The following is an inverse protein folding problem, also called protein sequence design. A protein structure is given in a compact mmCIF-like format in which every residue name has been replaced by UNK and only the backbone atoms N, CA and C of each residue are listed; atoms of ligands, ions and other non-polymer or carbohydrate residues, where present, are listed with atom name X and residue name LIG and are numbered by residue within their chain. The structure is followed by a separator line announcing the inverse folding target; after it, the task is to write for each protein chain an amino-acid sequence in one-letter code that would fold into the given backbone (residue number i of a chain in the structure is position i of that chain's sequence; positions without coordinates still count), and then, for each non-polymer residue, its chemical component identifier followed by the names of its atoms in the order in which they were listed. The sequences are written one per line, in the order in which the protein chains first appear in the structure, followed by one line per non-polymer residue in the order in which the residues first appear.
data_IF_725565642240
#
_entry.id   IF_725565642240
#
_cell.length_a   1.000
_cell.length_b   1.000
_cell.length_c   1.000
_cell.angle_alpha   90.00
_cell.angle_beta   90.00
_cell.angle_gamma   90.00
#
_symmetry.space_group_name_H-M   'P 1'
#
loop_
_entity.id
_entity.type
_entity.pdbx_description
1 polymer ?
#
# COMPACT_ATOMS: atom_id res chain seq x y z
N UNK A 1 -18.57 -10.81 1.44
CA UNK A 1 -18.38 -11.38 2.35
C UNK A 1 -16.97 -11.50 2.48
N UNK A 2 -16.43 -11.65 3.75
CA UNK A 2 -15.37 -11.57 3.93
C UNK A 2 -14.47 -12.52 3.98
N UNK A 3 -13.13 -12.26 3.02
CA UNK A 3 -12.24 -13.06 2.89
C UNK A 3 -10.84 -12.98 3.06
N UNK A 4 -9.74 -13.87 2.97
CA UNK A 4 -8.72 -14.00 3.48
C UNK A 4 -7.86 -13.46 2.07
N UNK A 5 -6.52 -12.31 2.55
CA UNK A 5 -6.41 -11.81 1.92
C UNK A 5 -4.57 -12.89 0.85
N UNK A 6 -4.17 -12.41 0.00
CA UNK A 6 -3.20 -13.20 -0.41
C UNK A 6 -2.04 -13.06 -0.01
N UNK A 7 -1.61 -12.05 0.80
CA UNK A 7 -0.50 -12.40 1.69
C UNK A 7 -0.52 -12.72 2.92
N UNK A 8 -1.57 -13.08 3.54
CA UNK A 8 -1.64 -13.97 4.59
C UNK A 8 -2.09 -15.73 4.68
N UNK A 9 -2.65 -15.77 3.47
CA UNK A 9 -2.26 -17.11 2.45
C UNK A 9 -1.17 -17.37 2.48
N UNK A 10 -0.07 -16.74 1.48
CA UNK A 10 1.10 -17.05 1.62
C UNK A 10 2.03 -17.45 2.99
N UNK A 11 1.68 -16.80 4.48
CA UNK A 11 1.96 -16.97 5.69
C UNK A 11 1.17 -18.64 5.57
N UNK A 12 0.13 -18.53 5.56
CA UNK A 12 -0.72 -19.65 6.00
C UNK A 12 -0.21 -21.13 5.25
N UNK A 13 0.09 -20.59 3.89
CA UNK A 13 1.22 -21.79 3.07
C UNK A 13 2.41 -22.26 3.65
N UNK A 14 3.42 -20.96 3.90
CA UNK A 14 4.41 -21.58 4.42
C UNK A 14 4.32 -21.94 5.97
N UNK A 15 3.43 -22.02 6.61
CA UNK A 15 3.48 -22.34 7.74
C UNK A 15 2.86 -24.23 7.58
N UNK A 16 2.09 -24.23 6.90
CA UNK A 16 1.63 -25.37 6.55
C UNK A 16 2.40 -25.89 5.96
N UNK A 17 3.29 -25.71 5.09
CA UNK A 17 4.29 -26.26 4.10
C UNK A 17 5.86 -27.02 5.20
N UNK A 18 5.93 -26.55 6.70
CA UNK A 18 7.43 -26.84 7.29
C UNK A 18 6.51 -27.37 8.75
N UNK A 19 5.32 -27.52 8.89
CA UNK A 19 5.05 -27.79 9.94
C UNK A 19 3.50 -28.69 10.16
N UNK A 20 3.37 -28.92 8.91
CA UNK A 20 2.84 -30.13 8.73
C UNK A 20 3.03 -31.09 7.89
N UNK A 21 3.82 -32.25 9.19
CA UNK A 21 5.20 -32.68 8.61
C UNK A 21 4.43 -33.94 7.79
N UNK A 22 3.00 -34.38 8.62
CA UNK A 22 2.66 -35.66 8.20
C UNK A 22 1.05 -35.23 7.41
N UNK A 23 0.45 -35.02 6.16
CA UNK A 23 -0.26 -34.10 5.49
C UNK A 23 -1.06 -35.61 5.18
N UNK A 24 -0.85 -36.43 5.65
CA UNK A 24 -1.70 -37.62 5.26
C UNK A 24 -2.82 -38.39 6.81
N UNK A 25 -1.94 -37.46 8.09
CA UNK A 25 -3.03 -37.79 9.40
C UNK A 25 -3.09 -36.56 10.16
N UNK A 26 -4.06 -36.85 10.59
CA UNK A 26 -3.97 -35.39 11.77
C UNK A 26 -3.20 -35.82 12.96
N UNK A 27 -2.12 -35.76 13.56
CA UNK A 27 -1.19 -35.35 14.86
C UNK A 27 -1.51 -34.03 15.73
N UNK A 28 -1.04 -34.22 16.85
CA UNK A 28 -0.88 -32.79 17.88
C UNK A 28 0.28 -32.29 17.67
N UNK A 29 1.43 -33.30 16.97
CA UNK A 29 2.56 -33.07 16.39
C UNK A 29 2.56 -32.20 15.19
N UNK A 30 1.78 -32.20 14.32
CA UNK A 30 1.66 -31.29 13.42
C UNK A 30 0.42 -30.09 13.48
N UNK A 31 0.51 -29.17 12.40
CA UNK A 31 0.09 -28.00 12.49
C UNK A 31 -0.88 -28.04 11.13
N UNK A 32 -2.27 -28.55 11.78
CA UNK A 32 -3.06 -28.75 10.61
C UNK A 32 -4.01 -27.57 9.91
N UNK A 33 -4.33 -27.96 8.71
CA UNK A 33 -4.96 -26.77 7.91
C UNK A 33 -6.18 -25.88 8.77
N UNK A 34 -6.86 -26.87 9.40
CA UNK A 34 -7.57 -26.17 10.32
C UNK A 34 -7.43 -25.55 11.62
N UNK A 35 -6.31 -25.16 11.96
CA UNK A 35 -5.46 -24.80 12.91
C UNK A 35 -4.76 -23.75 12.41
N UNK A 36 -4.58 -23.00 11.23
CA UNK A 36 -4.32 -21.62 10.95
C UNK A 36 -5.06 -21.16 10.14
N UNK A 37 -6.07 -20.62 11.06
CA UNK A 37 -7.45 -19.35 10.59
C UNK A 37 -6.52 -18.10 10.17
N UNK A 38 -7.97 -17.73 9.16
CA UNK A 38 -7.21 -16.38 8.86
C UNK A 38 -8.88 -15.53 8.68
N UNK A 39 -9.70 -16.26 8.75
CA UNK A 39 -11.26 -15.53 8.09
C UNK A 39 -12.40 -16.22 9.49
N UNK A 40 -12.60 -15.44 10.53
CA UNK A 40 -13.47 -15.91 11.31
C UNK A 40 -14.72 -16.28 11.24
N UNK A 41 -15.17 -17.45 11.91
CA UNK A 41 -16.58 -18.34 11.21
C UNK A 41 -17.57 -17.43 10.95
N UNK A 42 -18.89 -17.48 10.51
CA UNK A 42 -19.88 -16.64 9.88
C UNK A 42 -20.59 -15.41 10.80
N UNK A 43 -20.57 -16.48 12.61
CA UNK A 43 -20.94 -15.82 13.67
C UNK A 43 -20.27 -14.91 13.99
N UNK A 44 -18.99 -14.93 13.65
CA UNK A 44 -17.56 -14.16 14.46
C UNK A 44 -18.30 -12.97 14.26
N UNK A 45 -17.81 -11.86 14.82
CA UNK A 45 -18.21 -10.31 14.95
C UNK A 45 -17.30 -9.19 15.52
N UNK A 46 -16.81 -8.31 14.70
CA UNK A 46 -15.80 -7.22 15.42
C UNK A 46 -14.07 -8.37 14.88
N UNK A 47 -13.50 -6.92 15.72
CA UNK A 47 -11.89 -8.01 15.17
C UNK A 47 -11.49 -8.17 13.82
N UNK A 48 -9.99 -8.40 13.95
CA UNK A 48 -9.29 -8.37 12.71
C UNK A 48 -9.19 -9.60 12.17
N UNK A 49 -10.52 -10.47 12.22
CA UNK A 49 -10.81 -11.92 11.76
C UNK A 49 -12.06 -11.65 10.53
N UNK A 50 -12.28 -9.92 10.93
CA UNK A 50 -13.59 -9.50 10.03
C UNK A 50 -13.35 -8.77 8.94
N UNK A 51 -13.65 -8.55 7.78
CA UNK A 51 -13.25 -7.77 6.98
C UNK A 51 -14.60 -6.65 7.36
N UNK A 52 -14.85 -5.41 6.01
CA UNK A 52 -15.83 -4.18 6.41
C UNK A 52 -16.81 -4.33 6.94
N UNK A 53 -17.53 -5.96 6.30
CA UNK A 53 -19.20 -6.42 6.12
C UNK A 53 -19.34 -7.00 7.58
N UNK A 54 -18.29 -7.58 8.58
CA UNK A 54 -18.38 -8.03 9.80
C UNK A 54 -17.55 -7.37 11.09
N UNK A 55 -17.12 -6.25 10.43
CA UNK A 55 -16.59 -5.50 11.84
C UNK A 55 -18.08 -4.61 12.78
N UNK A 56 -17.77 -4.37 13.71
CA UNK A 56 -19.34 -3.63 14.15
C UNK A 56 -18.83 -1.82 14.93
N UNK A 57 -19.88 -1.34 14.81
CA UNK A 57 -19.51 0.31 14.98
C UNK A 57 -18.37 0.26 16.20
N UNK A 58 -17.27 1.20 15.72
CA UNK A 58 -16.35 1.13 17.14
C UNK A 58 -15.61 0.35 17.03
N UNK A 59 -15.65 -0.33 16.33
CA UNK A 59 -14.31 -1.99 16.60
C UNK A 59 -13.23 -1.32 16.33
N UNK A 60 -12.54 -2.02 17.55
CA UNK A 60 -10.90 -1.35 18.23
C UNK A 60 -10.14 -1.96 17.00
N UNK A 61 -10.44 -2.62 16.12
CA UNK A 61 -9.79 -3.40 14.86
C UNK A 61 -10.07 -1.89 13.87
N UNK A 62 -10.86 -1.36 13.76
CA UNK A 62 -10.71 -0.47 13.33
C UNK A 62 -10.52 0.96 13.64
N UNK A 63 -10.16 1.79 14.39
CA UNK A 63 -10.57 3.19 15.30
C UNK A 63 -9.66 3.26 15.81
N UNK A 64 -8.92 2.19 16.52
CA UNK A 64 -7.84 2.37 17.82
C UNK A 64 -6.56 3.25 17.06
N UNK A 65 -6.46 3.33 15.44
CA UNK A 65 -5.14 3.30 14.65
C UNK A 65 -5.66 3.93 13.14
N UNK A 66 -4.96 5.11 12.70
CA UNK A 66 -5.55 5.13 11.38
C UNK A 66 -4.75 4.19 10.10
N UNK A 67 -3.57 3.37 10.67
CA UNK A 67 -3.18 2.23 9.54
C UNK A 67 -4.67 0.93 9.40
N UNK A 68 -5.31 1.13 10.39
CA UNK A 68 -6.26 0.35 10.69
C UNK A 68 -7.78 1.02 9.74
N UNK A 69 -8.34 1.84 10.23
CA UNK A 69 -9.02 2.92 9.49
C UNK A 69 -9.15 3.17 8.26
N UNK A 70 -7.85 3.59 7.79
CA UNK A 70 -7.31 3.61 6.07
C UNK A 70 -7.51 2.25 5.28
N UNK A 71 -7.15 1.31 6.15
CA UNK A 71 -6.54 -0.52 5.57
C UNK A 71 -7.68 -0.96 5.18
N UNK A 72 -8.99 -0.33 6.04
CA UNK A 72 -10.63 -1.16 6.06
C UNK A 72 -10.68 -1.90 4.53
N UNK A 73 -10.96 -3.02 4.38
CA UNK A 73 -11.52 -3.66 3.11
C UNK A 73 -12.27 -4.95 3.54
N UNK A 74 -12.78 -5.19 2.61
CA UNK A 74 -13.31 -7.68 2.60
C UNK A 74 -12.43 -7.84 3.51
N UNK A 75 -11.12 -7.38 3.77
CA UNK A 75 -9.84 -8.58 4.27
C UNK A 75 -10.08 -8.89 5.87
N UNK A 76 -10.00 -9.58 5.79
CA UNK A 76 -9.38 -10.37 7.18
C UNK A 76 -7.93 -9.74 7.54
N UNK A 77 -7.85 -9.52 8.85
CA UNK A 77 -6.17 -8.87 8.81
C UNK A 77 -5.94 -9.90 9.89
N UNK A 78 -6.10 -10.92 9.91
CA UNK A 78 -5.49 -12.17 11.02
C UNK A 78 -5.25 -13.06 11.11
N UNK A 79 -4.26 -13.78 12.15
CA UNK A 79 -4.03 -14.97 11.34
C UNK A 79 -4.12 -16.11 13.30
N UNK A 80 -4.60 -16.97 13.08
CA UNK A 80 -4.58 -17.49 14.44
C UNK A 80 -3.68 -18.92 14.20
N UNK A 81 -2.69 -19.58 14.91
CA UNK A 81 -1.63 -20.37 14.76
C UNK A 81 -1.74 -21.33 15.57
N UNK A 82 -2.55 -22.42 16.10
CA UNK A 82 -2.75 -23.64 16.57
C UNK A 82 -1.57 -24.33 16.80
N UNK A 83 -1.98 -25.87 17.49
CA UNK A 83 -0.86 -26.60 18.71
C UNK A 83 -0.29 -26.74 17.21
N UNK A 84 1.50 -27.45 17.47
CA UNK A 84 2.01 -27.98 17.17
C UNK A 84 3.23 -28.34 17.81
N UNK A 85 4.27 -29.54 17.66
CA UNK A 85 5.44 -30.17 18.12
C UNK A 85 6.55 -30.61 16.94
N UNK A 86 7.26 -29.69 16.78
CA UNK A 86 8.69 -30.25 16.12
C UNK A 86 9.97 -30.32 16.52
N UNK A 87 10.79 -31.40 16.60
CA UNK A 87 12.16 -31.71 16.78
C UNK A 87 12.98 -31.05 15.65
N UNK A 88 13.93 -30.07 15.74
CA UNK A 88 14.81 -29.36 14.82
C UNK A 88 16.12 -28.57 15.57
N UNK A 89 17.35 -28.52 14.72
CA UNK A 89 18.64 -27.88 15.75
C UNK A 89 19.01 -28.46 17.34
N UNK A 90 18.08 -29.91 17.52
CA UNK A 90 18.61 -29.90 18.81
C UNK A 90 17.65 -29.94 20.00
N UNK A 91 16.79 -28.83 19.93
CA UNK A 91 15.59 -28.51 20.34
C UNK A 91 14.08 -28.90 19.86
N UNK A 92 13.16 -28.80 20.99
CA UNK A 92 11.32 -29.39 20.50
C UNK A 92 11.10 -27.52 20.29
N UNK A 93 10.48 -27.40 19.52
CA UNK A 93 9.79 -26.03 19.19
C UNK A 93 8.40 -26.44 19.34
N UNK A 94 7.29 -25.53 19.73
CA UNK A 94 5.88 -25.37 19.71
C UNK A 94 4.90 -24.15 19.87
N UNK A 95 4.05 -24.42 20.20
CA UNK A 95 3.07 -22.99 19.74
C UNK A 95 3.68 -22.16 21.29
N UNK A 96 3.95 -22.40 22.34
CA UNK A 96 4.25 -21.49 23.03
C UNK A 96 5.86 -21.08 23.05
N UNK A 97 6.96 -21.89 22.73
CA UNK A 97 8.41 -21.44 21.94
C UNK A 97 8.20 -20.40 20.70
N UNK A 98 7.50 -20.77 19.90
CA UNK A 98 6.87 -20.21 19.02
C UNK A 98 5.76 -19.14 19.76
N UNK A 99 5.61 -18.25 19.90
CA UNK A 99 4.68 -17.23 20.40
C UNK A 99 5.68 -16.23 21.02
N UNK A 100 6.19 -17.25 21.80
CA UNK A 100 7.28 -16.33 22.80
C UNK A 100 8.64 -15.56 21.95
N UNK A 101 8.92 -16.22 21.36
CA UNK A 101 9.91 -16.14 19.78
C UNK A 101 9.08 -14.67 18.68
N UNK A 102 8.06 -14.89 18.59
CA UNK A 102 7.54 -13.58 18.09
C UNK A 102 7.40 -12.33 18.70
N UNK A 103 6.52 -12.24 19.94
CA UNK A 103 7.11 -11.29 20.69
C UNK A 103 8.21 -11.22 21.13
N UNK A 104 8.90 -11.73 20.88
CA UNK A 104 10.47 -10.91 21.65
C UNK A 104 10.81 -10.41 20.54
N UNK A 105 10.94 -10.83 19.01
CA UNK A 105 11.17 -9.56 17.72
C UNK A 105 10.18 -8.52 17.49
N UNK A 106 8.90 -8.33 18.00
CA UNK A 106 7.94 -7.64 18.10
C UNK A 106 8.43 -6.42 19.13
N UNK A 107 8.86 -7.21 20.36
CA UNK A 107 9.20 -6.07 21.44
C UNK A 107 10.59 -4.98 20.86
N UNK A 108 11.55 -6.13 20.42
CA UNK A 108 12.93 -5.89 19.88
C UNK A 108 12.48 -4.20 18.42
N UNK A 109 11.78 -4.49 17.96
CA UNK A 109 11.48 -3.14 17.00
C UNK A 109 11.47 -3.95 15.84
N UNK A 110 11.51 -5.58 15.55
CA UNK A 110 12.73 -5.90 14.27
C UNK A 110 11.48 -5.72 12.90
N UNK A 111 12.45 -5.40 12.12
CA UNK A 111 11.86 -4.45 10.76
C UNK A 111 10.67 -5.04 10.28
N UNK A 112 11.19 -6.32 10.11
CA UNK A 112 9.69 -7.28 9.30
C UNK A 112 8.69 -8.13 10.09
N UNK A 113 8.59 -7.07 11.39
CA UNK A 113 7.60 -7.24 12.72
C UNK A 113 6.78 -5.82 12.35
N UNK A 114 7.04 -4.96 11.73
CA UNK A 114 6.80 -3.50 11.69
C UNK A 114 5.10 -3.89 11.72
N UNK A 115 4.36 -4.95 10.16
CA UNK A 115 3.16 -4.87 10.02
C UNK A 115 2.45 -5.54 11.26
N UNK A 116 2.94 -6.09 12.12
CA UNK A 116 2.04 -6.56 13.00
C UNK A 116 1.46 -5.71 14.16
N UNK A 117 0.20 -5.70 14.61
CA UNK A 117 -0.71 -5.00 15.42
C UNK A 117 -0.51 -5.52 16.68
N UNK A 118 -1.08 -6.59 16.71
CA UNK A 118 -0.88 -7.49 18.52
C UNK A 118 -0.98 -9.15 17.82
N UNK A 119 -0.08 -9.66 18.74
CA UNK A 119 -0.13 -10.66 19.32
C UNK A 119 -0.79 -11.07 20.45
N UNK A 120 -1.82 -11.84 20.68
CA UNK A 120 -2.58 -12.99 21.72
C UNK A 120 -2.23 -13.96 22.17
N UNK A 121 -1.37 -14.30 22.95
CA UNK A 121 -0.40 -15.95 23.09
C UNK A 121 -0.71 -16.61 24.61
N UNK A 122 -0.23 -17.25 24.58
CA UNK A 122 0.19 -18.15 25.98
C UNK A 122 1.29 -18.67 26.23
N UNK A 123 2.36 -17.95 26.99
CA UNK A 123 4.09 -18.56 27.20
C UNK A 123 4.17 -19.58 27.86
N UNK A 124 2.93 -20.33 29.01
CA UNK A 124 3.07 -21.40 29.73
C UNK A 124 1.40 -21.87 29.54
N UNK A 125 0.98 -21.99 28.48
CA UNK A 125 -0.38 -22.58 28.36
C UNK A 125 -1.52 -22.62 29.46
N UNK A 126 -1.14 -21.43 30.58
CA UNK A 126 -2.13 -21.22 31.74
C UNK A 126 -2.44 -19.77 31.58
N UNK A 127 -1.86 -18.88 31.41
CA UNK A 127 -2.02 -17.10 31.45
C UNK A 127 -2.24 -16.94 29.80
N UNK A 128 -2.75 -16.01 29.39
CA UNK A 128 -2.79 -14.81 28.11
C UNK A 128 -2.36 -14.30 28.65
N UNK A 129 -1.78 -13.49 27.54
CA UNK A 129 -0.88 -11.99 27.25
C UNK A 129 -1.14 -11.57 25.82
N UNK A 130 -0.90 -10.07 26.00
CA UNK A 130 -1.13 -9.58 24.57
C UNK A 130 0.20 -8.88 24.80
N UNK A 131 0.89 -9.02 23.42
CA UNK A 131 1.83 -7.87 22.80
C UNK A 131 0.87 -7.35 21.94
N UNK A 132 1.30 -5.84 22.23
CA UNK A 132 0.13 -4.42 21.33
C UNK A 132 1.13 -3.37 20.87
N UNK A 133 1.13 -3.36 19.86
CA UNK A 133 2.11 -2.14 18.91
C UNK A 133 1.82 -0.61 19.62
N UNK A 134 0.49 -0.96 19.85
CA UNK A 134 0.28 0.48 19.59
C UNK A 134 -0.22 1.09 21.80
N UNK A 135 0.30 0.01 22.69
CA UNK A 135 0.43 -0.16 23.90
C UNK A 135 -0.94 0.20 24.13
N UNK A 136 -2.40 0.03 23.77
CA UNK A 136 -3.54 0.29 24.23
C UNK A 136 -4.36 -0.78 24.81
N UNK A 137 -3.55 -1.82 24.89
CA UNK A 137 -4.21 -3.46 25.39
C UNK A 137 -3.53 -4.25 25.83
N UNK A 138 -4.00 -4.76 27.20
CA UNK A 138 -2.67 -5.92 27.53
C UNK A 138 -2.97 -7.35 27.81
N UNK A 139 -4.36 -7.42 27.79
CA UNK A 139 -4.58 -9.39 27.56
C UNK A 139 -5.44 -9.84 26.73
N UNK A 140 -5.84 -10.91 26.65
CA UNK A 140 -6.87 -11.69 25.60
C UNK A 140 -7.84 -12.16 26.36
N UNK A 141 -8.64 -13.10 25.69
CA UNK A 141 -9.20 -14.27 26.55
C UNK A 141 -8.65 -15.65 26.91
N UNK A 142 -9.27 -16.52 27.29
CA UNK A 142 -8.79 -17.86 27.47
C UNK A 142 -8.54 -19.00 26.34
N UNK A 143 -9.55 -18.30 25.04
CA UNK A 143 -9.15 -19.32 23.93
C UNK A 143 -7.35 -19.30 23.25
N UNK A 144 -6.79 -18.21 23.63
CA UNK A 144 -5.44 -18.24 23.26
C UNK A 144 -4.80 -19.16 24.32
N UNK A 145 -5.03 -19.92 24.71
CA UNK A 145 -4.25 -21.09 25.75
C UNK A 145 -4.27 -22.21 24.87
N UNK A 146 -5.27 -21.95 23.80
CA UNK A 146 -4.55 -23.30 22.40
C UNK A 146 -4.33 -22.78 21.64
N UNK A 147 -4.15 -21.45 21.04
CA UNK A 147 -3.77 -21.04 19.25
C UNK A 147 -3.05 -19.94 20.11
N UNK A 148 -2.35 -19.00 19.21
CA UNK A 148 -1.44 -17.35 19.37
C UNK A 148 -2.13 -16.96 18.01
N UNK A 149 -3.08 -15.74 18.49
CA UNK A 149 -3.36 -15.05 17.67
C UNK A 149 -2.57 -14.02 16.88
N UNK A 150 -2.43 -13.47 15.86
CA UNK A 150 -1.63 -12.47 15.36
C UNK A 150 -2.53 -11.47 14.21
N UNK A 151 -2.95 -10.00 14.73
CA UNK A 151 -3.34 -9.10 14.26
C UNK A 151 -2.07 -8.65 13.59
N UNK A 152 -2.83 -8.12 12.11
CA UNK A 152 -1.58 -7.42 11.63
C UNK A 152 -2.49 -5.87 11.09
N UNK A 153 -1.97 -4.96 10.78
CA UNK A 153 -2.56 -3.77 10.98
C UNK A 153 -3.17 -4.08 9.13
N UNK A 154 -4.24 -2.84 9.06
CA UNK A 154 -5.33 -3.56 7.73
C UNK A 154 -4.58 -2.91 6.66
N UNK A 155 -3.87 -1.92 6.90
CA UNK A 155 -2.89 -1.25 5.99
C UNK A 155 -1.93 -1.76 5.47
N UNK A 156 -1.42 -2.75 5.59
CA UNK A 156 -0.69 -3.66 5.54
C UNK A 156 -0.73 -4.64 4.41
N UNK A 157 -2.20 -5.51 4.80
CA UNK A 157 -2.97 -6.23 4.30
C UNK A 157 -3.26 -6.20 3.10
N UNK A 158 -4.07 -4.95 3.29
CA UNK A 158 -4.74 -3.87 2.07
C UNK A 158 -3.34 -3.78 0.81
N UNK A 159 -2.67 -3.39 0.84
CA UNK A 159 -1.37 -2.77 0.49
C UNK A 159 -0.77 -4.26 -0.22
N UNK A 160 -1.09 -4.96 -0.37
CA UNK A 160 -0.30 -6.73 -0.31
C UNK A 160 0.64 -6.51 0.35
N UNK A 161 1.37 -5.81 1.02
CA UNK A 161 2.79 -6.21 1.51
C UNK A 161 2.62 -7.70 2.16
N UNK A 162 4.05 -8.41 1.68
CA UNK A 162 4.57 -9.42 1.88
C UNK A 162 4.59 -9.57 3.63
N UNK A 163 3.61 -10.62 3.98
CA UNK A 163 4.06 -11.14 5.89
C UNK A 163 4.52 -12.02 5.90
N UNK A 164 5.36 -12.48 4.91
CA UNK A 164 6.00 -13.90 4.88
C UNK A 164 7.75 -13.82 6.23
N UNK A 165 8.22 -12.72 5.85
CA UNK A 165 9.47 -12.76 6.07
C UNK A 165 9.78 -12.91 7.84
N UNK A 166 9.28 -12.44 8.62
CA UNK A 166 9.20 -12.83 9.95
C UNK A 166 9.19 -14.11 10.09
N UNK A 167 7.98 -14.72 9.46
CA UNK A 167 7.28 -16.47 9.38
C UNK A 167 8.60 -17.32 9.33
N UNK A 168 9.31 -16.65 7.82
CA UNK A 168 10.08 -17.33 7.16
C UNK A 168 11.36 -17.33 8.36
N UNK A 169 11.79 -16.49 8.89
CA UNK A 169 12.90 -16.19 9.65
C UNK A 169 12.91 -16.75 11.10
N UNK A 170 11.45 -17.33 11.77
CA UNK A 170 11.46 -17.90 12.33
C UNK A 170 11.72 -19.74 12.69
N UNK A 171 11.20 -19.59 11.17
CA UNK A 171 11.49 -21.09 10.08
C UNK A 171 13.01 -21.78 10.19
N UNK A 172 13.40 -20.58 9.60
CA UNK A 172 14.88 -20.33 9.49
C UNK A 172 15.70 -20.75 11.28
N UNK A 173 15.46 -19.66 12.07
CA UNK A 173 16.39 -19.85 13.48
C UNK A 173 15.94 -21.43 14.06
N UNK A 174 14.85 -21.87 14.03
CA UNK A 174 14.49 -23.15 14.36
C UNK A 174 15.31 -24.06 13.77
N UNK A 175 15.90 -23.98 12.53
CA UNK A 175 16.50 -24.73 11.64
C UNK A 175 15.61 -25.45 10.68
N UNK A 176 14.45 -24.95 10.01
CA UNK A 176 13.26 -25.93 9.27
C UNK A 176 13.44 -25.49 7.89
N UNK A 177 14.28 -24.76 7.56
CA UNK A 177 14.50 -23.87 6.39
C UNK A 177 16.03 -23.59 6.70
N UNK A 178 16.58 -23.54 5.40
CA UNK A 178 18.02 -22.98 4.77
C UNK A 178 17.79 -21.46 5.35
N UNK A 179 18.87 -20.69 5.77
CA UNK A 179 18.97 -19.54 5.59
C UNK A 179 19.17 -18.90 3.68
N UNK A 180 17.95 -17.95 3.75
CA UNK A 180 18.31 -17.43 2.17
C UNK A 180 19.45 -17.27 2.07
N UNK A 181 20.11 -17.87 1.16
CA UNK A 181 21.46 -17.85 0.94
C UNK A 181 21.45 -16.72 0.43
N UNK A 182 22.33 -15.33 0.89
CA UNK A 182 22.66 -14.30 0.73
C UNK A 182 22.64 -14.06 -1.12
N UNK A 183 22.52 -13.50 -1.63
CA UNK A 183 22.45 -13.23 -3.18
C UNK A 183 23.77 -12.65 -2.83
N UNK A 184 24.65 -12.98 -3.67
CA UNK A 184 25.93 -12.52 -3.91
C UNK A 184 25.64 -11.14 -4.20
N UNK A 185 25.48 -9.98 -3.62
CA UNK A 185 25.15 -8.69 -3.77
C UNK A 185 26.26 -8.60 -5.31
N UNK A 186 25.40 -7.49 -5.53
CA UNK A 186 26.19 -6.74 -6.57
C UNK A 186 27.10 -6.01 -6.04
N UNK A 187 28.52 -6.50 -6.11
CA UNK A 187 29.52 -5.54 -5.83
C UNK A 187 29.52 -4.00 -6.56
N UNK A 188 29.96 -2.97 -6.02
CA UNK A 188 29.93 -1.71 -7.04
C UNK A 188 31.33 -2.43 -8.07
N UNK A 189 32.13 -3.30 -7.58
CA UNK A 189 33.47 -4.07 -8.90
C UNK A 189 32.76 -4.60 -10.10
N UNK A 190 31.37 -5.40 -9.35
CA UNK A 190 30.34 -6.24 -10.10
C UNK A 190 30.14 -5.40 -11.88
N UNK A 191 30.58 -6.38 -12.50
CA UNK A 191 30.40 -5.81 -14.14
C UNK A 191 28.49 -5.91 -14.45
N UNK A 192 28.32 -4.99 -15.27
CA UNK A 192 27.10 -4.61 -15.46
C UNK A 192 26.94 -6.23 -16.53
N UNK A 193 25.73 -6.93 -16.35
CA UNK A 193 25.08 -8.30 -17.23
C UNK A 193 24.34 -8.31 -18.65
N UNK A 194 24.48 -6.19 -18.76
CA UNK A 194 24.20 -6.16 -19.75
C UNK A 194 24.91 -5.66 -20.84
N UNK A 195 25.11 -5.50 -22.15
CA UNK A 195 25.74 -4.44 -22.65
C UNK A 195 25.36 -3.07 -22.69
N UNK A 196 26.57 -2.44 -21.82
CA UNK A 196 26.09 -0.98 -22.15
C UNK A 196 26.91 0.04 -23.27
N UNK A 197 27.41 -0.79 -24.44
CA UNK A 197 28.09 -0.15 -24.83
C UNK A 197 29.78 -0.17 -24.22
N UNK A 198 29.94 -0.53 -23.22
CA UNK A 198 30.92 -0.55 -22.29
C UNK A 198 31.28 -1.47 -21.83
N UNK A 199 32.27 -2.48 -22.06
CA UNK A 199 32.04 -4.33 -21.79
C UNK A 199 32.78 -4.41 -20.37
N UNK A 200 33.63 -3.16 -19.92
CA UNK A 200 34.08 -3.36 -18.39
C UNK A 200 33.51 -2.10 -17.50
N UNK A 201 32.28 -1.67 -17.66
CA UNK A 201 31.33 -1.14 -16.69
C UNK A 201 31.18 -2.14 -15.83
N UNK A 202 30.79 -1.18 -14.49
CA UNK A 202 30.28 -2.03 -12.98
C UNK A 202 29.80 -0.94 -12.50
N UNK A 203 28.62 -2.29 -11.37
CA UNK A 203 28.23 -1.03 -10.51
C UNK A 203 28.10 0.03 -9.46
N UNK A 204 29.68 0.36 -9.54
CA UNK A 204 30.18 1.12 -9.23
C UNK A 204 30.27 2.65 -10.53
N UNK A 205 30.55 1.72 -11.18
CA UNK A 205 30.65 3.40 -12.70
C UNK A 205 29.42 3.81 -12.71
N UNK A 206 27.84 2.99 -12.71
CA UNK A 206 26.59 3.57 -12.42
C UNK A 206 26.51 4.43 -11.70
N UNK A 207 27.21 4.07 -10.56
CA UNK A 207 26.27 4.77 -8.97
C UNK A 207 27.07 6.23 -9.11
N UNK A 208 28.53 5.85 -9.70
CA UNK A 208 29.70 6.87 -9.94
C UNK A 208 28.86 8.09 -10.88
N UNK A 209 28.38 7.68 -11.85
CA UNK A 209 27.52 8.63 -12.68
C UNK A 209 26.08 8.88 -12.02
N UNK A 210 25.68 8.51 -11.18
CA UNK A 210 24.15 9.20 -10.97
C UNK A 210 24.46 10.01 -9.95
N UNK A 211 25.70 9.92 -9.14
CA UNK A 211 26.46 10.90 -8.67
C UNK A 211 26.89 12.41 -8.92
N UNK A 212 27.69 11.73 -10.13
CA UNK A 212 28.03 13.18 -10.98
C UNK A 212 26.64 13.58 -11.67
N UNK A 213 25.62 13.21 -11.69
CA UNK A 213 24.60 13.61 -12.35
C UNK A 213 23.69 14.47 -11.10
N UNK A 214 23.47 14.21 -9.88
CA UNK A 214 22.57 14.51 -8.63
C UNK A 214 23.94 15.83 -8.67
N UNK A 215 24.72 15.90 -8.48
CA UNK A 215 26.08 17.12 -8.02
C UNK A 215 26.00 17.83 -9.21
N UNK A 216 25.49 17.77 -10.43
CA UNK A 216 25.40 18.13 -11.50
C UNK A 216 24.14 19.25 -11.38
N UNK A 217 23.16 18.45 -11.19
CA UNK A 217 21.49 18.97 -11.21
C UNK A 217 21.17 19.91 -9.90
N UNK A 218 22.09 20.00 -8.77
CA UNK A 218 22.49 20.78 -7.88
C UNK A 218 23.12 21.83 -7.50
N UNK A 219 24.03 21.91 -8.74
CA UNK A 219 25.09 23.26 -8.29
C UNK A 219 24.92 24.01 -9.47
N UNK A 220 25.13 25.29 -8.86
CA UNK A 220 25.43 26.71 -9.41
C UNK A 220 25.84 26.68 -10.90
N UNK A 221 25.20 27.28 -11.86
CA UNK A 221 25.61 26.89 -13.14
C UNK A 221 27.00 27.59 -12.97
N UNK A 222 28.18 27.09 -13.62
CA UNK A 222 29.75 27.73 -13.57
C UNK A 222 30.27 27.58 -12.85
N UNK A 223 29.85 25.93 -11.78
CA UNK A 223 30.67 25.94 -10.61
C UNK A 223 31.95 24.98 -10.98
N UNK A 224 33.04 25.40 -10.77
CA UNK A 224 34.75 25.21 -11.08
C UNK A 224 34.53 23.22 -10.36
N UNK A 225 34.78 22.43 -12.11
CA UNK A 225 35.58 20.96 -11.48
C UNK A 225 33.89 20.18 -11.27
N UNK A 226 33.44 20.71 -12.07
CA UNK A 226 31.88 19.57 -12.23
C UNK A 226 32.10 19.10 -13.56
N UNK A 227 32.45 17.95 -13.89
CA UNK A 227 32.38 16.84 -15.26
C UNK A 227 31.59 17.96 -16.17
N UNK A 228 31.99 17.78 -17.51
CA UNK A 228 30.93 18.29 -18.58
C UNK A 228 30.06 17.88 -18.50
N UNK A 229 28.88 18.45 -19.54
CA UNK A 229 28.00 18.56 -19.83
C UNK A 229 27.60 16.77 -20.21
N UNK A 230 26.44 16.18 -19.79
CA UNK A 230 26.32 14.74 -20.28
C UNK A 230 26.82 14.61 -21.92
N UNK A 231 27.20 13.44 -22.22
CA UNK A 231 27.19 13.14 -23.58
C UNK A 231 26.47 13.47 -24.68
N UNK A 232 26.05 14.29 -25.83
CA UNK A 232 25.36 14.71 -27.04
C UNK A 232 24.29 13.15 -27.29
N UNK A 233 23.44 12.81 -26.96
CA UNK A 233 22.27 11.92 -27.46
C UNK A 233 22.53 11.03 -26.15
N UNK A 234 22.99 11.22 -25.39
CA UNK A 234 22.66 10.14 -23.99
C UNK A 234 21.07 10.37 -23.56
N UNK A 235 20.63 8.96 -23.06
CA UNK A 235 19.71 9.39 -21.91
C UNK A 235 19.70 10.66 -21.21
N UNK A 236 20.56 10.52 -20.55
CA UNK A 236 20.97 11.74 -19.24
C UNK A 236 21.12 13.16 -20.38
N UNK A 237 21.36 13.47 -21.27
CA UNK A 237 21.19 14.97 -22.27
C UNK A 237 20.02 14.95 -22.75
N UNK A 238 19.23 13.68 -22.96
CA UNK A 238 17.88 13.76 -22.72
C UNK A 238 16.60 14.15 -22.17
N UNK A 239 17.04 13.56 -20.89
CA UNK A 239 16.23 13.78 -19.70
C UNK A 239 16.52 15.65 -19.22
N UNK A 240 17.94 15.94 -18.87
CA UNK A 240 18.09 17.16 -19.02
C UNK A 240 17.21 18.29 -19.92
N UNK A 241 16.85 17.95 -21.50
CA UNK A 241 16.73 18.96 -22.19
C UNK A 241 15.35 18.89 -21.60
N UNK A 242 14.36 17.48 -21.44
CA UNK A 242 13.37 17.96 -20.71
C UNK A 242 13.03 18.61 -19.72
N UNK A 243 14.04 18.40 -18.98
CA UNK A 243 13.69 19.12 -17.53
C UNK A 243 13.62 20.57 -17.44
N UNK A 244 14.67 21.10 -18.65
CA UNK A 244 14.94 22.85 -18.97
C UNK A 244 13.82 22.91 -20.27
N UNK A 245 12.90 22.25 -20.73
CA UNK A 245 11.91 22.55 -21.23
C UNK A 245 10.99 22.83 -20.32
N UNK A 246 10.26 21.96 -19.45
CA UNK A 246 9.62 21.68 -18.58
C UNK A 246 8.94 23.34 -17.93
N UNK A 247 9.91 24.74 -18.00
CA UNK A 247 9.19 25.66 -17.39
C UNK A 247 8.80 26.47 -18.13
N UNK A 248 9.27 26.34 -19.89
CA UNK A 248 8.13 26.57 -21.00
C UNK A 248 7.18 25.83 -21.22
N UNK A 249 6.79 24.41 -21.29
CA UNK A 249 5.71 23.81 -20.82
C UNK A 249 4.54 24.21 -20.61
N UNK A 250 5.53 24.46 -18.76
CA UNK A 250 4.04 25.08 -17.75
C UNK A 250 3.62 26.03 -18.62
N UNK A 251 4.33 27.01 -19.05
CA UNK A 251 3.92 28.54 -19.33
C UNK A 251 2.87 28.47 -20.35
N UNK A 252 2.71 27.05 -21.26
CA UNK A 252 2.44 27.28 -22.59
C UNK A 252 1.08 26.41 -22.15
N UNK A 253 1.01 25.77 -21.48
CA UNK A 253 -0.21 25.29 -20.75
C UNK A 253 -1.19 26.17 -20.10
N UNK A 254 -0.59 26.85 -19.18
CA UNK A 254 -1.06 27.71 -18.35
C UNK A 254 -2.08 29.06 -19.29
N UNK A 255 -1.12 29.32 -20.41
CA UNK A 255 -1.42 30.01 -21.32
C UNK A 255 -3.03 29.93 -22.20
N UNK A 256 -2.71 28.14 -22.46
CA UNK A 256 -4.49 27.42 -22.89
C UNK A 256 -5.44 27.24 -22.25
N UNK A 257 -4.72 27.21 -20.59
CA UNK A 257 -5.82 27.30 -19.35
C UNK A 257 -6.57 28.40 -19.31
N UNK A 258 -6.16 29.25 -19.33
CA UNK A 258 -6.58 30.63 -19.22
C UNK A 258 -7.26 31.24 -20.25
N UNK A 259 -6.92 30.61 -21.69
CA UNK A 259 -8.03 30.88 -23.12
C UNK A 259 -8.85 30.83 -22.81
N UNK A 260 -10.18 32.05 -22.91
CA UNK A 260 -11.09 31.61 -23.71
C UNK A 260 -11.62 31.08 -24.95
N UNK A 261 -11.97 30.30 -25.15
CA UNK A 261 -11.97 29.33 -26.14
C UNK A 261 -13.44 29.69 -26.83
N UNK A 262 -14.46 30.12 -25.94
CA UNK A 262 -15.77 30.74 -26.16
C UNK A 262 -15.41 31.98 -27.05
N UNK A 263 -15.92 32.11 -28.19
CA UNK A 263 -16.34 33.78 -29.14
C UNK A 263 -18.22 33.76 -28.74
N UNK A 264 -18.80 34.34 -26.87
CA UNK A 264 -19.93 34.43 -26.97
C UNK A 264 -20.42 35.58 -28.21
N UNK A 265 -19.60 36.70 -28.53
CA UNK A 265 -20.18 37.49 -29.41
C UNK A 265 -20.46 36.82 -31.09
N UNK A 266 -20.01 36.10 -31.24
CA UNK A 266 -19.86 35.04 -32.88
C UNK A 266 -21.03 34.18 -32.39
N UNK A 267 -21.42 33.35 -31.27
CA UNK A 267 -22.39 32.59 -30.90
C UNK A 267 -23.67 33.76 -30.77
N UNK A 268 -23.81 34.77 -30.50
CA UNK A 268 -24.73 35.65 -30.19
C UNK A 268 -25.36 35.93 -31.95
N UNK A 269 -24.44 36.32 -32.12
CA UNK A 269 -24.91 37.20 -33.97
C UNK A 269 -24.87 35.92 -34.85
N UNK A 270 -24.21 34.66 -34.64
CA UNK A 270 -25.34 33.49 -35.35
C UNK A 270 -26.10 33.18 -34.62
N UNK A 271 -26.66 33.13 -33.68
CA UNK A 271 -27.76 32.92 -33.27
C UNK A 271 -29.27 33.74 -33.83
N UNK A 272 -28.64 35.41 -33.20
CA UNK A 272 -29.71 36.50 -33.88
C UNK A 272 -29.66 36.19 -35.50
N UNK A 273 -28.67 35.82 -36.21
CA UNK A 273 -28.88 35.51 -37.82
C UNK A 273 -29.88 34.61 -38.40
N UNK A 274 -29.56 33.46 -37.11
CA UNK A 274 -30.68 32.41 -37.43
C UNK A 274 -32.32 32.80 -36.87
N UNK A 275 -32.53 33.70 -36.28
CA UNK A 275 -33.95 34.58 -35.36
C UNK A 275 -33.87 35.87 -36.13
N UNK A 276 -34.96 35.98 -36.96
CA UNK A 276 -35.56 37.11 -37.49
C UNK A 276 -36.42 38.12 -36.55
N UNK A 277 -36.52 39.04 -36.69
CA UNK A 277 -37.34 39.82 -35.48
C UNK A 277 -38.71 39.35 -35.54
N UNK A 278 -38.96 39.15 -36.64
CA UNK A 278 -40.58 38.39 -37.10
C UNK A 278 -40.66 36.90 -36.03
N UNK A 279 -39.80 35.62 -36.49
CA UNK A 279 -39.83 34.83 -35.84
C UNK A 279 -39.66 34.92 -33.66
N UNK A 280 -38.72 35.86 -33.30
CA UNK A 280 -38.53 36.34 -32.01
C UNK A 280 -40.04 36.87 -31.35
N UNK A 281 -40.99 37.71 -32.15
CA UNK A 281 -42.24 38.47 -32.04
C UNK A 281 -43.01 37.21 -31.79
N UNK A 282 -43.07 36.13 -32.96
CA UNK A 282 -43.75 35.05 -32.81
C UNK A 282 -43.59 34.07 -31.01
N UNK A 283 -42.53 33.68 -30.89
CA UNK A 283 -42.24 33.08 -29.97
C UNK A 283 -42.06 33.47 -28.61
N UNK A 284 -42.55 35.12 -28.41
CA UNK A 284 -43.06 35.37 -27.06
C UNK A 284 -44.60 35.52 -26.95
N UNK A 285 -45.12 35.05 -25.84
CA UNK A 285 -46.23 34.93 -24.88
C UNK A 285 -47.05 35.88 -25.33
N UNK A 286 -48.43 36.83 -25.75
CA UNK A 286 -48.88 37.47 -25.72
C UNK A 286 -48.99 38.25 -24.29
N UNK A 287 -49.32 37.44 -23.32
CA UNK A 287 -48.96 38.04 -22.13
C UNK A 287 -48.03 38.67 -21.65
N UNK A 288 -46.48 38.45 -22.05
CA UNK A 288 -45.47 38.99 -21.61
C UNK A 288 -45.00 40.25 -22.59
N UNK A 289 -45.50 40.15 -24.14
CA UNK A 289 -44.90 41.35 -25.29
C UNK A 289 -45.60 42.59 -24.81
N UNK A 290 -47.34 41.95 -24.06
CA UNK A 290 -48.47 43.14 -23.62
C UNK A 290 -47.30 44.09 -21.82
N UNK A 291 -47.15 43.43 -20.83
CA UNK A 291 -46.12 43.76 -19.69
C UNK A 291 -44.79 44.48 -20.41
N UNK A 292 -44.32 44.11 -21.11
CA UNK A 292 -43.28 44.74 -22.09
C UNK A 292 -43.57 45.78 -22.65
N UNK A 293 -44.79 46.20 -23.47
CA UNK A 293 -45.30 47.45 -24.15
C UNK A 293 -45.30 48.33 -23.16
N UNK A 294 -46.22 48.07 -21.69
CA UNK A 294 -46.76 48.71 -20.77
C UNK A 294 -45.76 49.37 -20.18
N UNK A 295 -44.55 48.55 -20.27
CA UNK A 295 -43.22 48.64 -19.42
C UNK A 295 -42.51 50.10 -19.86
N UNK A 296 -42.49 49.69 -21.03
CA UNK A 296 -41.76 50.79 -22.03
C UNK A 296 -42.85 52.36 -22.52
N UNK A 297 -43.73 52.05 -22.45
CA UNK A 297 -44.55 53.65 -22.19
C UNK A 297 -44.64 54.03 -20.99
N UNK A 298 -44.68 53.14 -20.09
CA UNK A 298 -44.50 53.80 -19.05
C UNK A 298 -43.34 54.29 -19.08
N UNK A 299 -41.81 54.10 -19.19
CA UNK A 299 -40.46 54.86 -19.18
C UNK A 299 -40.58 56.02 -20.08
N UNK A 300 -41.11 55.74 -20.97
CA UNK A 300 -41.08 57.20 -22.19
C UNK A 300 -42.32 58.62 -21.86
N UNK A 301 -42.94 57.66 -20.77
CA UNK A 301 -44.20 59.20 -20.63
C UNK A 301 -43.50 59.61 -18.80
N UNK A 302 -42.31 59.06 -18.36
CA UNK A 302 -41.30 59.36 -17.36
C UNK A 302 -40.50 60.52 -17.33
#
# INVERSE_FOLDING_TARGET
MTSAPANLLAVRNLLLTHLNVDKSTVRSQDLEPAEVGIVGDPSHRGGYHCGSDRVVPRDYSVVESTRDSSGLTLHASALDVGMFSVSSGGATHDLRTFSTWFVSQCAAGAADARDIREIIYSPDGRTVKRWDRLGKRTTGDSSHLFHTHFSFFRDSTKAGRDQTPLFRRYLTAIGLIAPVKPETGMEQTDKLINDTGYPNRTVGNVLADLENLRNWLISPVGTTGLVGPPQANSPLQQMLAMARAWPALVAQVNALSNRDFTDEQEIVTGVLAGLPPEKIAEAIPPQIARDVADELSRRLTA
#
